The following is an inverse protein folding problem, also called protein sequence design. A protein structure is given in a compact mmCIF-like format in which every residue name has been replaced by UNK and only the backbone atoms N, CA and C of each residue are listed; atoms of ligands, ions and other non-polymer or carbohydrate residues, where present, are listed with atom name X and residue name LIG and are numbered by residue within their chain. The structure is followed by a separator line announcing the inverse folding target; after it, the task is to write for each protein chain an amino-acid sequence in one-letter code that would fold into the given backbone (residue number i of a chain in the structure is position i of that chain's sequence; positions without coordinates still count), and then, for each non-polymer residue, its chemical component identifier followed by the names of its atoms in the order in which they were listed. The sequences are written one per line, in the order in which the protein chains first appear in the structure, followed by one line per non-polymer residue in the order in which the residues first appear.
data_IF_238483005825
#
_entry.id   IF_238483005825
#
_cell.length_a   1.000
_cell.length_b   1.000
_cell.length_c   1.000
_cell.angle_alpha   90.00
_cell.angle_beta   90.00
_cell.angle_gamma   90.00
#
_symmetry.space_group_name_H-M   'P 1'
#
loop_
_entity.id
_entity.type
_entity.pdbx_description
1 polymer ?
#
# COMPACT_ATOMS: atom_id res chain seq x y z
N UNK A 1 43.36 -47.53 -7.27
CA UNK A 1 43.65 -46.26 -6.34
C UNK A 1 42.84 -45.34 -6.71
N UNK A 2 43.14 -44.73 -8.34
CA UNK A 2 42.71 -43.51 -9.16
C UNK A 2 41.18 -43.81 -8.81
N UNK A 3 40.49 -44.67 -8.87
CA UNK A 3 38.79 -44.28 -9.51
C UNK A 3 38.00 -43.72 -7.93
N UNK A 4 38.47 -43.62 -6.71
CA UNK A 4 37.97 -43.11 -5.35
C UNK A 4 38.11 -41.48 -5.34
N UNK A 5 39.47 -41.51 -5.80
CA UNK A 5 39.43 -39.54 -6.43
C UNK A 5 38.73 -39.16 -6.84
N UNK A 6 37.90 -39.79 -8.04
CA UNK A 6 37.12 -39.24 -8.94
C UNK A 6 35.59 -39.42 -8.26
N UNK A 7 35.43 -40.03 -7.56
CA UNK A 7 33.90 -39.64 -6.63
C UNK A 7 33.80 -38.88 -5.70
N UNK A 8 35.26 -38.84 -5.34
CA UNK A 8 34.82 -37.73 -3.93
C UNK A 8 35.33 -36.39 -4.88
N UNK A 9 35.46 -36.28 -5.94
CA UNK A 9 35.66 -34.65 -6.54
C UNK A 9 34.28 -34.31 -7.25
N UNK A 10 33.66 -35.51 -7.85
CA UNK A 10 31.83 -35.61 -8.29
C UNK A 10 31.17 -34.91 -6.94
N UNK A 11 31.22 -35.84 -5.71
CA UNK A 11 30.57 -35.34 -4.80
C UNK A 11 30.78 -33.86 -3.98
N UNK A 12 31.71 -33.36 -4.44
CA UNK A 12 32.43 -31.82 -3.85
C UNK A 12 32.14 -31.35 -5.16
N UNK A 13 32.03 -31.28 -6.39
CA UNK A 13 30.67 -30.55 -6.99
C UNK A 13 29.91 -30.91 -7.01
N UNK A 14 29.05 -31.49 -6.78
CA UNK A 14 27.86 -31.51 -6.74
C UNK A 14 27.00 -31.17 -5.42
N UNK A 15 27.79 -30.99 -4.73
CA UNK A 15 27.28 -30.44 -3.07
C UNK A 15 27.58 -28.63 -3.60
N UNK A 16 29.06 -28.53 -3.86
CA UNK A 16 29.05 -26.88 -4.23
C UNK A 16 27.85 -26.50 -5.36
N UNK A 17 27.38 -27.03 -6.40
CA UNK A 17 26.69 -26.57 -7.19
C UNK A 17 25.32 -26.68 -6.42
N UNK A 18 24.60 -27.13 -5.76
CA UNK A 18 23.34 -27.50 -5.45
C UNK A 18 23.45 -26.20 -4.19
N UNK A 19 24.33 -26.15 -3.55
CA UNK A 19 24.75 -24.96 -2.43
C UNK A 19 24.76 -23.37 -3.26
N UNK A 20 25.26 -23.25 -4.24
CA UNK A 20 24.81 -22.15 -5.32
C UNK A 20 23.87 -21.91 -5.99
N UNK A 21 23.12 -23.40 -6.47
CA UNK A 21 22.11 -23.37 -7.02
C UNK A 21 20.40 -22.61 -6.02
N UNK A 22 20.76 -23.04 -4.56
CA UNK A 22 20.07 -22.99 -3.63
C UNK A 22 20.16 -21.71 -3.17
N UNK A 23 20.62 -21.13 -3.19
CA UNK A 23 21.26 -19.54 -2.86
C UNK A 23 21.08 -18.71 -4.40
N UNK A 24 20.95 -19.12 -5.07
CA UNK A 24 20.77 -18.47 -6.73
C UNK A 24 19.15 -18.72 -6.73
N UNK A 25 18.30 -19.28 -6.21
CA UNK A 25 16.95 -19.78 -6.03
C UNK A 25 16.35 -19.34 -4.61
N UNK A 26 17.12 -18.70 -3.73
CA UNK A 26 16.75 -18.13 -2.60
C UNK A 26 16.62 -16.05 -3.18
N UNK A 27 17.77 -15.92 -4.39
CA UNK A 27 17.74 -14.90 -4.77
C UNK A 27 16.53 -14.53 -5.43
N UNK A 28 16.12 -15.59 -6.58
CA UNK A 28 15.14 -15.25 -7.73
C UNK A 28 13.53 -15.53 -7.05
N UNK A 29 13.38 -16.20 -6.05
CA UNK A 29 12.38 -16.67 -5.13
C UNK A 29 11.92 -15.20 -4.40
N UNK A 30 13.00 -14.33 -3.90
CA UNK A 30 12.51 -13.15 -3.68
C UNK A 30 12.20 -12.09 -4.92
N UNK A 31 12.12 -11.87 -5.79
CA UNK A 31 11.90 -11.38 -7.27
C UNK A 31 10.76 -11.47 -7.42
N UNK A 32 9.73 -11.32 -6.91
CA UNK A 32 8.50 -10.33 -7.17
C UNK A 32 9.00 -8.95 -7.47
N UNK A 33 8.06 -9.15 -9.07
CA UNK A 33 8.40 -7.22 -8.67
C UNK A 33 7.22 -6.91 -8.44
N UNK A 34 7.20 -6.73 -7.34
CA UNK A 34 6.38 -5.52 -6.34
C UNK A 34 7.31 -4.44 -6.21
N UNK A 35 6.92 -3.66 -6.62
CA UNK A 35 7.65 -2.29 -6.63
C UNK A 35 7.90 -2.20 -5.06
N UNK A 36 9.29 -2.43 -5.24
CA UNK A 36 9.53 -1.58 -3.26
C UNK A 36 9.34 -0.65 -3.34
N UNK A 37 8.38 0.08 -3.10
CA UNK A 37 8.16 1.66 -3.08
C UNK A 37 9.33 1.87 -1.75
N UNK A 38 9.87 3.50 -1.77
CA UNK A 38 10.80 3.88 -0.74
C UNK A 38 9.26 4.20 -0.06
N UNK A 39 9.80 4.16 1.67
CA UNK A 39 9.35 4.47 2.61
C UNK A 39 8.24 5.71 2.49
N UNK A 40 9.29 7.09 2.73
CA UNK A 40 9.11 8.41 1.79
C UNK A 40 7.93 8.13 0.86
N UNK A 41 8.04 7.58 -0.23
CA UNK A 41 6.89 7.47 -1.51
C UNK A 41 5.21 7.03 -0.50
N UNK A 42 5.04 6.04 0.34
CA UNK A 42 4.10 5.75 0.84
C UNK A 42 3.64 6.25 1.63
N UNK A 43 4.51 7.03 2.78
CA UNK A 43 3.87 7.98 3.85
C UNK A 43 3.57 9.59 2.90
N UNK A 44 3.92 9.73 2.09
CA UNK A 44 3.96 10.96 0.82
C UNK A 44 2.60 10.49 0.41
N UNK A 45 2.26 9.49 -0.35
CA UNK A 45 0.68 9.25 -0.68
C UNK A 45 0.09 9.56 0.73
N UNK A 46 -0.13 8.35 1.72
CA UNK A 46 -1.00 8.63 2.73
C UNK A 46 -1.35 10.13 3.08
N UNK A 47 -0.34 11.11 3.33
CA UNK A 47 0.08 12.70 3.38
C UNK A 47 -1.09 12.90 2.56
N UNK A 48 -0.89 13.05 0.91
CA UNK A 48 -1.62 13.39 0.16
C UNK A 48 -3.71 13.03 0.40
N UNK A 49 -3.45 11.88 0.77
CA UNK A 49 -4.60 11.34 0.90
C UNK A 49 -5.70 11.57 2.43
N UNK A 50 -5.11 11.92 2.91
CA UNK A 50 -5.46 12.28 4.08
C UNK A 50 -5.69 14.09 4.25
N UNK A 51 -4.91 14.57 3.17
CA UNK A 51 -4.65 15.73 2.47
C UNK A 51 -5.96 16.06 1.35
N UNK A 52 -6.25 15.00 0.76
CA UNK A 52 -7.50 15.36 0.42
C UNK A 52 -8.71 15.03 0.65
N UNK A 53 -8.76 14.23 1.94
CA UNK A 53 -9.91 13.70 2.73
C UNK A 53 -10.07 14.93 3.02
N UNK A 54 -9.52 15.85 3.81
CA UNK A 54 -9.43 17.15 4.44
C UNK A 54 -9.85 18.10 3.71
N UNK A 55 -9.48 18.53 2.72
CA UNK A 55 -10.28 19.39 1.84
C UNK A 55 -11.54 19.15 1.23
N UNK A 56 -11.93 18.05 1.32
CA UNK A 56 -13.05 17.72 0.37
C UNK A 56 -14.37 17.94 1.91
N UNK A 57 -13.94 17.57 3.25
CA UNK A 57 -14.73 17.71 4.14
C UNK A 57 -14.73 19.80 4.66
N UNK A 58 -13.54 20.11 4.42
CA UNK A 58 -13.46 21.80 4.12
C UNK A 58 -14.23 22.25 3.54
N UNK A 59 -14.54 21.95 1.96
CA UNK A 59 -15.28 22.05 1.27
C UNK A 59 -16.85 22.14 1.25
N UNK A 60 -17.08 20.75 2.02
CA UNK A 60 -18.33 20.61 2.36
C UNK A 60 -18.70 21.76 3.40
N UNK A 61 -18.60 21.77 4.25
CA UNK A 61 -18.46 22.32 5.36
C UNK A 61 -19.19 23.57 4.63
N UNK A 62 -18.15 24.33 3.55
CA UNK A 62 -18.62 25.59 3.61
C UNK A 62 -19.28 26.02 2.37
N UNK A 63 -19.61 24.74 1.68
CA UNK A 63 -21.33 24.43 0.33
C UNK A 63 -22.41 24.25 0.97
N UNK A 64 -22.08 23.87 2.34
CA UNK A 64 -23.57 23.51 3.29
C UNK A 64 -23.84 24.84 3.64
N UNK A 65 -22.68 25.24 4.35
CA UNK A 65 -23.11 27.10 5.46
C UNK A 65 -23.29 27.48 3.89
N UNK A 66 -23.12 28.08 2.59
CA UNK A 66 -23.97 28.84 1.42
C UNK A 66 -24.85 27.96 1.20
N UNK A 67 -25.34 27.05 1.54
CA UNK A 67 -26.93 26.70 1.07
C UNK A 67 -27.80 26.60 2.34
N UNK A 68 -27.40 26.47 3.71
CA UNK A 68 -28.16 26.75 4.39
C UNK A 68 -28.59 28.68 4.50
N UNK A 69 -27.87 29.41 4.09
CA UNK A 69 -27.55 31.18 4.27
C UNK A 69 -28.62 31.67 2.54
N UNK A 70 -28.33 30.87 2.07
CA UNK A 70 -28.42 32.01 0.15
C UNK A 70 -29.85 30.81 -0.40
N UNK A 71 -29.91 29.24 -0.02
CA UNK A 71 -30.84 28.90 -0.71
C UNK A 71 -31.69 27.88 -0.20
N UNK A 72 -32.48 28.05 1.34
CA UNK A 72 -32.97 27.33 2.32
C UNK A 72 -33.70 26.54 1.51
N UNK A 73 -34.91 26.61 1.10
CA UNK A 73 -35.51 25.95 -0.28
C UNK A 73 -35.36 24.37 -0.75
N UNK A 74 -33.79 25.11 -1.22
CA UNK A 74 -33.53 23.69 -1.84
C UNK A 74 -32.41 22.64 -1.02
N UNK A 75 -32.50 23.04 0.31
CA UNK A 75 -31.20 22.41 1.16
C UNK A 75 -31.43 20.78 1.14
N UNK A 76 -31.98 19.99 0.96
CA UNK A 76 -32.40 18.72 1.03
C UNK A 76 -31.92 17.74 -0.83
N UNK A 77 -32.30 19.17 -1.70
CA UNK A 77 -31.61 18.48 -2.91
C UNK A 77 -30.30 18.79 -2.66
N UNK A 78 -29.40 20.14 -2.35
CA UNK A 78 -28.16 20.30 -2.48
C UNK A 78 -27.21 19.25 -1.53
N UNK A 79 -28.08 19.30 -0.48
CA UNK A 79 -27.36 17.98 -0.03
C UNK A 79 -27.09 16.51 0.18
N UNK A 80 -28.10 16.44 -0.64
CA UNK A 80 -28.81 14.80 -1.71
C UNK A 80 -27.35 14.83 -2.04
N UNK A 81 -27.17 16.11 -3.37
CA UNK A 81 -26.17 15.90 -4.13
C UNK A 81 -24.84 15.45 -3.60
N UNK A 82 -24.69 16.70 -2.64
CA UNK A 82 -23.40 16.44 -1.93
C UNK A 82 -22.64 15.53 -1.46
N UNK A 83 -24.27 14.74 -0.84
CA UNK A 83 -24.22 13.31 -0.03
C UNK A 83 -23.56 11.95 -1.09
N UNK A 84 -24.17 12.60 -2.35
CA UNK A 84 -23.92 10.97 -3.46
C UNK A 84 -22.64 11.58 -3.75
N UNK A 85 -22.05 12.68 -4.00
CA UNK A 85 -20.81 13.22 -4.10
C UNK A 85 -19.40 12.52 -3.33
N UNK A 86 -19.84 12.94 -2.02
CA UNK A 86 -18.83 12.10 -1.08
C UNK A 86 -18.99 10.95 -0.56
N UNK A 87 -20.21 10.24 -1.43
CA UNK A 87 -19.90 8.94 -1.10
C UNK A 87 -18.95 8.62 -2.11
N UNK A 88 -19.18 8.84 -3.29
CA UNK A 88 -18.20 8.38 -4.24
C UNK A 88 -17.12 8.78 -4.00
N UNK A 89 -16.50 10.03 -3.62
CA UNK A 89 -15.39 10.21 -3.13
C UNK A 89 -14.65 9.68 -2.20
N UNK A 90 -15.09 9.63 -1.18
CA UNK A 90 -14.43 8.07 0.16
C UNK A 90 -15.01 7.23 -0.98
N UNK A 91 -15.43 6.39 -1.45
CA UNK A 91 -15.46 5.30 -1.74
C UNK A 91 -13.98 4.98 -2.42
N UNK A 92 -13.91 6.03 -3.49
CA UNK A 92 -12.39 6.00 -3.99
C UNK A 92 -11.17 6.07 -2.87
N UNK A 93 -11.53 7.35 -1.96
CA UNK A 93 -10.12 7.51 -0.96
C UNK A 93 -10.37 6.35 0.06
N UNK A 94 -10.83 5.72 0.02
CA UNK A 94 -10.92 3.98 0.80
C UNK A 94 -10.68 2.97 0.13
N UNK A 95 -10.19 3.02 -1.19
CA UNK A 95 -10.21 2.43 -1.81
C UNK A 95 -8.50 2.23 -2.41
N UNK A 96 -8.03 3.76 -2.50
CA UNK A 96 -6.55 4.00 -2.48
C UNK A 96 -6.30 3.87 -0.76
N UNK A 97 -7.24 3.68 0.08
CA UNK A 97 -6.26 3.68 1.39
C UNK A 97 -6.28 2.32 1.34
N UNK A 98 -6.89 1.63 1.12
CA UNK A 98 -6.37 0.03 0.74
C UNK A 98 -5.55 -0.61 0.39
N UNK A 99 -5.49 0.42 -1.42
CA UNK A 99 -4.40 -0.35 -1.91
C UNK A 99 -3.02 0.34 -1.06
N UNK A 100 -2.96 1.82 0.07
CA UNK A 100 -1.94 1.59 0.32
C UNK A 100 -1.54 0.75 1.45
N UNK A 101 -2.34 0.00 2.12
CA UNK A 101 -2.11 -0.92 3.55
C UNK A 101 -1.41 -1.87 3.03
N UNK A 102 -2.22 -2.35 1.65
CA UNK A 102 -1.47 -3.66 1.06
C UNK A 102 0.20 -3.05 0.41
N UNK A 103 0.49 -2.66 0.10
CA UNK A 103 1.87 -1.80 -0.68
C UNK A 103 2.58 -1.05 0.99
N UNK A 104 1.63 -0.97 2.20
CA UNK A 104 2.59 -0.65 3.01
C UNK A 104 3.43 -2.08 3.91
N UNK A 105 2.31 -3.34 3.84
CA UNK A 105 2.60 -4.48 3.90
C UNK A 105 4.28 -5.27 3.29
N UNK A 106 4.28 -4.79 1.89
CA UNK A 106 5.29 -5.17 1.48
C UNK A 106 6.71 -4.41 1.44
N UNK A 107 6.96 -2.92 2.32
CA UNK A 107 8.10 -2.41 3.03
C UNK A 107 8.28 -2.78 3.82
N UNK A 108 9.63 -2.96 4.05
CA UNK A 108 10.73 -2.66 5.40
C UNK A 108 10.59 -1.56 6.11
N UNK A 109 10.16 -1.27 7.65
CA UNK A 109 10.14 -0.25 8.42
C UNK A 109 9.66 1.14 7.81
N UNK A 110 8.20 0.97 7.93
CA UNK A 110 6.94 1.66 7.67
C UNK A 110 6.92 1.88 8.73
N UNK A 111 6.04 3.25 9.07
CA UNK A 111 5.64 3.71 10.27
C UNK A 111 4.40 3.27 10.94
N UNK A 112 4.07 2.54 11.97
CA UNK A 112 3.31 1.88 12.61
C UNK A 112 1.60 1.87 12.14
N UNK A 113 1.20 3.65 11.73
CA UNK A 113 0.18 4.51 11.21
C UNK A 113 -0.07 4.07 10.41
N UNK A 114 0.86 3.28 9.04
CA UNK A 114 0.70 3.00 7.47
C UNK A 114 0.05 1.87 7.33
N UNK A 115 -0.32 0.75 8.74
CA UNK A 115 -0.77 -0.66 8.80
C UNK A 115 -2.20 -0.46 9.05
N UNK A 116 -2.76 1.23 9.32
CA UNK A 116 -4.16 1.00 9.98
C UNK A 116 -4.37 0.87 11.32
N UNK A 117 -5.18 1.07 12.32
CA UNK A 117 -5.85 0.96 13.33
C UNK A 117 -5.94 -0.68 13.45
N UNK A 118 -4.76 -1.50 13.08
CA UNK A 118 -4.36 -2.65 13.71
C UNK A 118 -3.78 -3.18 15.30
N UNK A 119 -5.33 -3.40 16.04
CA UNK A 119 -4.17 -3.92 17.30
C UNK A 119 -3.25 -4.64 17.08
N UNK A 120 -2.54 -3.79 17.67
CA UNK A 120 -0.81 -5.06 18.16
C UNK A 120 -1.26 -6.10 19.32
N UNK A 121 -1.57 -7.22 19.18
CA UNK A 121 -2.06 -8.37 20.14
C UNK A 121 -0.74 -9.67 19.90
#
# INVERSE_FOLDING_TARGET
MAMKASQQLYESLNGSAESETGKLAEGLYGQRNVAVWSKNWIAFRYAALLGLASFLLITDIQCCRLLFLYDPENISYGLFLMGMGNLIAFGVLAAQARELIDDSKTANDVPWWCYGCTSSR
#
